data_IF_408025463089
#
_entry.id   IF_408025463089
#
_cell.length_a   1.000
_cell.length_b   1.000
_cell.length_c   1.000
_cell.angle_alpha   90.00
_cell.angle_beta   90.00
_cell.angle_gamma   90.00
#
_symmetry.space_group_name_H-M   'P 1'
#
loop_
_entity.id
_entity.type
_entity.pdbx_description
1 polymer ?
#
# COMPACT_ATOMS: atom_id res chain seq x y z
N UNK A 1 -4.26 -1.56 9.64
CA UNK A 1 -5.50 -2.11 8.60
C UNK A 1 -6.45 -2.87 8.96
N UNK A 2 -7.57 -2.25 8.75
CA UNK A 2 -8.90 -3.41 8.88
C UNK A 2 -9.36 -4.25 7.65
N UNK A 3 -8.93 -5.64 7.63
CA UNK A 3 -9.07 -6.80 7.02
C UNK A 3 -8.21 -7.01 5.85
N UNK A 4 -8.41 -8.23 4.72
CA UNK A 4 -7.26 -9.07 3.63
C UNK A 4 -7.24 -8.16 3.14
N UNK A 5 -5.73 -7.18 2.76
CA UNK A 5 -5.27 -6.63 1.59
C UNK A 5 -5.46 -7.18 0.40
N UNK A 6 -5.04 -8.41 0.11
CA UNK A 6 -5.09 -9.52 -0.77
C UNK A 6 -6.18 -10.20 -1.20
N UNK A 7 -7.14 -9.79 -0.70
CA UNK A 7 -8.57 -10.49 -1.08
C UNK A 7 -9.40 -10.63 -2.33
N UNK A 8 -8.23 -10.16 -2.98
CA UNK A 8 -8.47 -9.97 -4.66
C UNK A 8 -7.74 -11.80 -4.97
N UNK A 9 -6.60 -11.83 -4.22
CA UNK A 9 -5.74 -13.41 -4.47
C UNK A 9 -5.87 -14.35 -3.66
N UNK A 10 -6.28 -14.31 -2.16
CA UNK A 10 -6.66 -14.90 -1.18
C UNK A 10 -7.98 -14.77 -0.53
N UNK A 11 -8.13 -16.37 -0.03
CA UNK A 11 -9.52 -15.90 0.66
C UNK A 11 -9.07 -15.20 2.03
N UNK A 12 -9.62 -15.12 2.79
CA UNK A 12 -9.58 -14.47 4.39
C UNK A 12 -9.14 -14.98 5.39
N UNK A 13 -9.21 -16.88 4.92
CA UNK A 13 -8.94 -17.90 6.07
C UNK A 13 -7.56 -18.42 5.27
N UNK A 14 -7.31 -17.84 4.11
CA UNK A 14 -5.53 -18.04 3.84
C UNK A 14 -5.25 -17.32 4.15
N UNK A 15 -5.08 -15.73 3.91
CA UNK A 15 -4.91 -14.66 4.19
C UNK A 15 -4.35 -15.23 5.85
N UNK A 16 -5.01 -14.88 6.75
CA UNK A 16 -5.19 -15.97 8.09
C UNK A 16 -3.74 -16.30 8.39
N UNK A 17 -3.91 -17.95 7.70
CA UNK A 17 -3.74 -18.78 7.93
C UNK A 17 -1.50 -18.54 7.39
N UNK A 18 -1.79 -17.92 6.75
CA UNK A 18 -0.41 -17.29 5.85
C UNK A 18 0.25 -16.32 7.17
N UNK A 19 -0.57 -15.36 7.46
CA UNK A 19 -0.20 -14.42 8.31
C UNK A 19 0.39 -15.18 9.79
N UNK A 20 -0.38 -16.07 10.42
CA UNK A 20 0.01 -16.40 11.63
C UNK A 20 1.40 -17.33 11.87
N UNK A 21 1.38 -17.74 10.53
CA UNK A 21 2.36 -18.75 10.59
C UNK A 21 4.05 -17.74 10.23
N UNK A 22 3.81 -16.72 9.68
CA UNK A 22 4.64 -15.23 9.68
C UNK A 22 5.23 -15.86 7.90
N UNK A 23 4.47 -16.38 6.83
CA UNK A 23 4.63 -16.23 5.77
C UNK A 23 4.48 -14.60 5.01
N UNK A 24 3.77 -13.90 5.33
CA UNK A 24 3.49 -12.92 4.92
C UNK A 24 4.84 -11.39 5.37
N UNK A 25 5.13 -10.87 4.81
CA UNK A 25 6.16 -9.85 5.15
C UNK A 25 5.05 -8.26 5.26
N UNK A 26 4.79 -8.09 7.01
CA UNK A 26 4.03 -6.86 7.02
C UNK A 26 4.43 -5.80 6.34
N UNK A 27 5.15 -5.82 6.48
CA UNK A 27 5.60 -4.35 5.81
C UNK A 27 6.01 -4.18 4.14
N UNK A 28 5.41 -5.27 3.50
CA UNK A 28 5.28 -5.71 1.75
C UNK A 28 3.58 -5.20 1.82
N UNK A 29 2.98 -5.84 3.12
CA UNK A 29 1.46 -6.13 3.01
C UNK A 29 1.08 -4.55 2.91
N UNK A 30 1.68 -3.88 3.93
CA UNK A 30 0.86 -2.46 4.68
C UNK A 30 1.80 -1.73 2.99
N UNK A 31 2.64 -1.84 2.36
CA UNK A 31 3.12 -0.32 1.47
C UNK A 31 1.98 -1.12 0.17
N UNK A 32 1.42 -2.30 -0.12
CA UNK A 32 0.80 -2.75 -0.92
C UNK A 32 -0.64 -2.36 -0.80
N UNK A 33 -1.33 -2.15 0.31
CA UNK A 33 -2.05 -1.40 1.41
C UNK A 33 -2.32 0.32 1.36
N UNK A 34 -1.66 0.56 1.27
CA UNK A 34 -1.09 1.94 1.27
C UNK A 34 -1.27 2.46 -0.41
N UNK A 35 -0.86 1.68 -1.29
CA UNK A 35 -0.82 2.17 -2.46
C UNK A 35 -2.21 1.66 -3.40
N UNK A 36 -2.95 0.59 -2.59
CA UNK A 36 -4.27 0.56 -3.11
C UNK A 36 -4.97 1.44 -2.75
N UNK A 37 -5.11 1.96 -1.17
CA UNK A 37 -6.31 3.17 -0.45
C UNK A 37 -5.71 4.43 -1.42
N UNK A 38 -4.41 4.66 -2.04
CA UNK A 38 -4.13 5.98 -2.32
C UNK A 38 -4.75 6.19 -3.93
N UNK A 39 -4.53 4.89 -4.54
CA UNK A 39 -5.08 4.94 -6.03
C UNK A 39 -6.35 4.62 -6.21
N UNK A 40 -7.26 4.34 -4.88
CA UNK A 40 -8.83 4.59 -5.40
C UNK A 40 -9.07 5.90 -4.68
N UNK A 41 -8.70 6.45 -4.20
CA UNK A 41 -8.70 7.91 -4.34
C UNK A 41 -8.18 8.99 -4.53
N UNK A 42 -7.42 8.38 -5.65
CA UNK A 42 -6.61 9.15 -6.58
C UNK A 42 -7.82 9.92 -7.60
N UNK A 43 -8.87 9.12 -7.90
CA UNK A 43 -10.01 9.49 -8.78
C UNK A 43 -10.78 10.91 -8.39
N UNK A 44 -10.83 10.76 -6.98
CA UNK A 44 -11.74 12.01 -6.67
C UNK A 44 -11.08 13.14 -5.30
N UNK A 45 -9.80 12.93 -5.24
CA UNK A 45 -9.08 13.78 -4.15
C UNK A 45 -7.62 14.36 -4.38
N UNK A 46 -7.14 15.25 -3.85
CA UNK A 46 -6.00 15.60 -4.68
C UNK A 46 -5.32 14.63 -3.78
N UNK A 47 -3.87 14.46 -4.73
CA UNK A 47 -2.74 13.90 -3.86
C UNK A 47 -2.66 13.99 -2.50
N UNK A 48 -2.13 15.45 -2.46
CA UNK A 48 -1.72 16.34 -0.93
C UNK A 48 -2.54 15.58 0.32
N UNK A 49 -4.26 15.65 0.42
CA UNK A 49 -5.13 15.81 1.13
C UNK A 49 -5.22 13.97 0.84
N UNK A 50 -4.76 13.31 0.27
CA UNK A 50 -4.96 11.70 0.24
C UNK A 50 -3.76 11.57 1.09
N UNK A 51 -2.40 11.92 1.26
CA UNK A 51 -1.55 11.49 1.86
C UNK A 51 -1.13 12.14 3.28
N UNK A 52 -2.04 13.44 3.34
CA UNK A 52 -2.08 13.55 5.07
C UNK A 52 -3.45 12.52 5.37
N UNK A 53 -4.62 11.63 4.73
CA UNK A 53 -5.19 11.10 5.27
C UNK A 53 -4.60 9.84 5.61
N UNK A 54 -3.72 9.42 4.52
CA UNK A 54 -2.61 8.08 4.89
C UNK A 54 -2.22 8.27 5.69
N UNK A 55 -1.38 9.68 6.48
CA UNK A 55 -0.18 9.76 7.25
C UNK A 55 -1.23 10.02 8.43
N UNK A 56 -2.56 10.05 8.52
CA UNK A 56 -3.00 10.08 10.15
C UNK A 56 -3.48 8.54 10.53
N UNK A 57 -3.84 7.42 9.78
CA UNK A 57 -4.25 6.50 9.59
C UNK A 57 -2.91 5.64 9.95
N UNK A 58 -1.29 5.64 9.15
CA UNK A 58 -0.37 5.03 9.86
C UNK A 58 0.97 5.99 10.47
N UNK A 59 0.32 6.72 11.24
CA UNK A 59 0.98 7.99 12.34
C UNK A 59 2.82 7.67 12.59
N UNK A 60 3.02 6.69 12.34
CA UNK A 60 4.47 6.22 12.45
C UNK A 60 5.13 6.56 11.11
N UNK A 61 4.67 6.91 9.88
CA UNK A 61 5.26 6.93 8.71
C UNK A 61 5.34 8.36 8.50
N UNK A 62 6.22 9.24 7.93
CA UNK A 62 6.39 9.95 7.80
C UNK A 62 5.44 10.60 6.11
N UNK A 63 5.08 11.70 6.04
CA UNK A 63 4.83 11.92 4.47
C UNK A 63 5.63 11.96 3.59
N UNK A 64 6.73 11.80 3.61
CA UNK A 64 7.77 11.41 2.56
C UNK A 64 8.24 9.86 2.69
N UNK A 65 8.07 9.47 3.19
CA UNK A 65 7.96 7.68 3.23
C UNK A 65 6.53 6.84 2.45
N UNK A 66 5.54 7.86 3.10
CA UNK A 66 4.27 7.48 2.49
C UNK A 66 4.35 7.90 0.78
N UNK A 67 4.69 8.76 0.24
CA UNK A 67 5.22 9.18 -1.49
C UNK A 67 6.10 8.50 -1.49
N UNK A 68 7.46 7.59 -0.60
CA UNK A 68 7.70 6.49 -1.64
C UNK A 68 7.29 5.60 -1.55
N UNK A 69 6.46 5.11 -0.61
CA UNK A 69 5.50 3.94 -1.17
C UNK A 69 4.52 4.05 -2.52
N UNK A 70 4.26 5.40 -2.63
CA UNK A 70 2.77 5.01 -3.81
C UNK A 70 3.38 5.49 -4.90
N UNK A 71 4.42 6.08 -5.04
CA UNK A 71 5.48 6.55 -5.91
C UNK A 71 6.46 5.31 -6.75
N UNK A 72 6.97 4.92 -5.74
CA UNK A 72 7.98 3.69 -6.07
C UNK A 72 7.69 2.94 -7.38
N UNK A 73 6.49 2.40 -7.47
CA UNK A 73 6.07 1.36 -9.02
C UNK A 73 5.98 2.39 -9.73
N UNK A 74 5.75 3.58 -9.54
CA UNK A 74 5.64 4.42 -10.97
C UNK A 74 6.96 4.34 -11.55
N UNK A 75 8.13 5.12 -10.49
CA UNK A 75 9.43 5.31 -10.99
C UNK A 75 9.97 3.48 -11.36
N UNK A 76 9.80 2.44 -11.01
CA UNK A 76 10.59 1.64 -11.71
C UNK A 76 9.95 0.71 -12.33
N UNK A 77 8.75 1.45 -12.84
CA UNK A 77 8.13 0.64 -14.44
C UNK A 77 8.82 2.18 -15.74
N UNK A 78 9.03 3.39 -15.32
CA UNK A 78 9.60 3.54 -15.79
C UNK A 78 11.20 3.78 -16.51
N UNK A 79 11.71 3.36 -15.33
CA UNK A 79 13.19 3.07 -15.55
C UNK A 79 13.18 1.57 -16.48
N UNK A 80 12.28 0.39 -16.13
CA UNK A 80 12.43 -0.79 -16.74
C UNK A 80 11.97 -0.43 -18.48
N UNK A 81 11.47 0.53 -18.87
CA UNK A 81 10.93 0.54 -20.00
C UNK A 81 11.94 1.42 -21.19
N UNK A 82 13.13 1.61 -20.75
CA UNK A 82 14.23 2.80 -21.34
C UNK A 82 15.52 2.42 -21.22
N UNK A 83 15.57 0.76 -20.95
CA UNK A 83 16.74 0.33 -20.64
C UNK A 83 16.47 -0.31 -22.48
#
# INVERSE_FOLDING_TARGET
MRGNPLKAYVSDEQFQLLWENGFLNERAIRDYYIRQKFSKLKEATRPKEIIDQLQREFAYLSHETIRKIVYSKEVELEELLYD
#
